data_IF_472655511616
#
_entry.id   IF_472655511616
#
_cell.length_a   1.000
_cell.length_b   1.000
_cell.length_c   1.000
_cell.angle_alpha   90.00
_cell.angle_beta   90.00
_cell.angle_gamma   90.00
#
_symmetry.space_group_name_H-M   'P 1'
#
loop_
_entity.id
_entity.type
_entity.pdbx_description
1 polymer ?
#
# COMPACT_ATOMS: atom_id res chain seq x y z
N UNK A 1 -0.85 -22.03 4.30
CA UNK A 1 -1.68 -21.22 3.28
C UNK A 1 -2.53 -19.89 3.73
N UNK A 2 -2.29 -19.78 4.54
CA UNK A 2 -2.95 -18.34 4.40
C UNK A 2 -2.28 -17.39 4.50
N UNK A 3 -0.88 -17.31 4.81
CA UNK A 3 -0.28 -16.41 4.79
C UNK A 3 0.65 -16.00 3.30
N UNK A 4 0.75 -16.46 2.33
CA UNK A 4 0.51 -16.71 0.79
C UNK A 4 -0.58 -15.51 0.32
N UNK A 5 -1.81 -16.02 0.61
CA UNK A 5 -2.82 -16.02 -0.37
C UNK A 5 -3.19 -14.39 0.51
N UNK A 6 -2.97 -14.04 1.64
CA UNK A 6 -3.16 -12.73 2.39
C UNK A 6 -2.06 -11.75 2.34
N UNK A 7 -0.78 -12.23 1.69
CA UNK A 7 0.31 -11.39 1.47
C UNK A 7 -0.06 -10.99 0.24
N UNK A 8 -0.47 -11.79 -1.11
CA UNK A 8 -0.95 -11.75 -2.38
C UNK A 8 -2.34 -10.35 -2.51
N UNK A 9 -3.04 -10.69 -1.53
CA UNK A 9 -4.34 -10.47 -1.41
C UNK A 9 -4.11 -8.47 -0.59
N UNK A 10 -2.85 -8.30 -0.14
CA UNK A 10 -2.26 -7.12 0.51
C UNK A 10 -1.88 -6.55 -0.56
N UNK A 11 -1.00 -7.25 -1.47
CA UNK A 11 -0.44 -6.49 -2.46
C UNK A 11 -1.47 -6.22 -3.63
N UNK A 12 -2.45 -6.96 -4.14
CA UNK A 12 -3.87 -6.65 -4.62
C UNK A 12 -4.25 -5.03 -4.22
N UNK A 13 -4.35 -5.34 -2.95
CA UNK A 13 -5.78 -4.03 -2.57
C UNK A 13 -4.44 -3.04 -2.29
N UNK A 14 -3.21 -2.94 -2.21
CA UNK A 14 -2.65 -1.84 -2.12
C UNK A 14 -2.39 -1.18 -3.50
N UNK A 15 -2.11 -2.13 -4.66
CA UNK A 15 -2.09 -1.57 -5.65
C UNK A 15 -3.60 -0.66 -6.50
N UNK A 16 -4.70 -1.61 -6.24
CA UNK A 16 -5.84 -1.10 -6.53
C UNK A 16 -5.91 0.28 -5.74
N UNK A 17 -5.58 0.61 -4.27
CA UNK A 17 -5.30 1.98 -3.59
C UNK A 17 -5.30 2.93 -4.59
N UNK A 18 -3.61 2.63 -4.90
CA UNK A 18 -3.02 3.60 -5.95
C UNK A 18 -3.53 3.70 -7.02
N UNK A 19 -3.90 2.84 -8.41
CA UNK A 19 -4.86 2.84 -9.12
C UNK A 19 -6.07 3.55 -8.93
N UNK A 20 -7.04 3.37 -7.76
CA UNK A 20 -7.98 4.19 -7.79
C UNK A 20 -7.58 5.67 -7.78
N UNK A 21 -7.26 5.92 -6.62
CA UNK A 21 -6.56 6.96 -6.11
C UNK A 21 -5.90 8.01 -7.43
N UNK A 22 -5.30 7.65 -8.33
CA UNK A 22 -4.75 8.23 -9.27
C UNK A 22 -5.75 8.08 -10.76
N UNK A 23 -7.12 7.32 -10.61
CA UNK A 23 -7.75 7.32 -11.71
C UNK A 23 -9.09 8.54 -11.18
N UNK A 24 -9.44 8.76 -9.88
CA UNK A 24 -10.32 9.80 -9.49
C UNK A 24 -9.72 10.98 -9.66
N UNK A 25 -8.93 11.12 -9.80
CA UNK A 25 -7.79 12.53 -9.86
C UNK A 25 -7.63 12.38 -11.61
N UNK A 26 -8.04 11.83 -12.37
CA UNK A 26 -7.97 11.71 -13.96
C UNK A 26 -6.11 11.26 -14.30
N UNK A 27 -5.67 10.91 -13.02
CA UNK A 27 -4.10 10.93 -13.71
C UNK A 27 -3.84 9.58 -14.17
N UNK A 28 -2.65 9.25 -14.53
CA UNK A 28 -2.78 8.29 -15.90
C UNK A 28 -1.59 7.06 -15.25
N UNK A 29 -1.71 6.72 -13.84
CA UNK A 29 -0.99 5.46 -13.36
C UNK A 29 -1.19 4.38 -13.95
N UNK A 30 -0.26 3.95 -14.74
CA UNK A 30 -0.73 2.45 -15.63
C UNK A 30 -1.00 1.65 -14.09
N UNK A 31 -2.01 0.30 -14.91
CA UNK A 31 -1.94 -1.31 -13.98
C UNK A 31 -0.81 -1.24 -13.16
N UNK A 32 0.43 -1.30 -14.19
CA UNK A 32 1.49 -1.73 -13.76
C UNK A 32 2.21 -1.05 -13.32
N UNK A 33 2.08 0.05 -13.14
CA UNK A 33 3.02 0.76 -12.34
C UNK A 33 2.30 0.72 -10.55
N UNK A 34 1.38 0.84 -10.47
CA UNK A 34 0.15 0.33 -9.60
C UNK A 34 0.71 -0.97 -8.96
N UNK A 35 0.97 -1.41 -9.69
CA UNK A 35 1.36 -3.09 -8.93
C UNK A 35 3.02 -3.23 -8.58
N UNK A 36 3.54 -2.68 -9.35
CA UNK A 36 4.56 -2.30 -8.93
C UNK A 36 5.18 -1.56 -7.45
N UNK A 37 3.98 -0.47 -7.76
CA UNK A 37 3.82 -0.06 -5.81
C UNK A 37 3.55 -0.90 -4.95
N UNK A 38 2.47 -1.48 -5.26
CA UNK A 38 1.71 -2.22 -4.42
C UNK A 38 2.83 -3.50 -4.11
N UNK A 39 3.36 -4.23 -4.76
CA UNK A 39 4.40 -5.27 -4.59
C UNK A 39 5.91 -4.49 -3.75
N UNK A 40 6.02 -3.57 -4.03
CA UNK A 40 7.48 -2.87 -3.17
C UNK A 40 7.31 -2.83 -2.10
N UNK A 41 5.62 -1.97 -1.95
CA UNK A 41 5.24 -1.86 -1.01
C UNK A 41 4.96 -2.94 0.47
N UNK A 42 4.33 -3.61 -0.15
CA UNK A 42 3.81 -4.81 0.61
C UNK A 42 5.18 -5.94 0.96
N UNK A 43 6.10 -6.06 0.40
CA UNK A 43 7.42 -6.94 -0.03
C UNK A 43 8.14 -5.89 1.32
N UNK A 44 8.08 -4.71 1.35
CA UNK A 44 9.14 -4.04 2.27
C UNK A 44 8.97 -4.20 3.43
N UNK A 45 7.50 -4.12 3.52
CA UNK A 45 6.73 -4.41 5.04
C UNK A 45 6.92 -5.84 5.71
N UNK A 46 6.91 -6.39 4.82
CA UNK A 46 7.17 -8.10 5.00
C UNK A 46 8.61 -8.13 5.77
N UNK A 47 9.49 -7.73 4.69
CA UNK A 47 10.50 -7.86 5.11
C UNK A 47 11.47 -7.59 6.23
N UNK A 48 10.91 -5.72 6.11
CA UNK A 48 10.98 -5.15 7.75
C UNK A 48 10.23 -5.85 8.95
N UNK A 49 9.13 -6.56 8.49
CA UNK A 49 8.62 -7.28 10.28
C UNK A 49 9.67 -8.60 9.92
N UNK A 50 10.00 -9.02 8.97
CA UNK A 50 10.83 -10.37 9.34
C UNK A 50 12.00 -10.30 10.50
N UNK A 51 12.50 -9.21 9.76
CA UNK A 51 13.98 -8.41 10.37
C UNK A 51 13.63 -8.26 12.08
N UNK A 52 12.14 -7.86 12.37
CA UNK A 52 11.89 -8.18 13.59
C UNK A 52 11.72 -6.45 14.15
N UNK A 53 11.84 -5.70 13.48
CA UNK A 53 12.07 -4.06 13.20
C UNK A 53 10.52 -3.61 14.45
N UNK A 54 10.99 -2.70 15.12
CA UNK A 54 9.89 -2.35 15.85
C UNK A 54 8.03 -1.69 14.98
N UNK A 55 7.21 -1.74 15.83
CA UNK A 55 6.20 -1.33 14.65
C UNK A 55 5.97 0.13 14.11
N UNK A 56 6.22 0.61 14.55
CA UNK A 56 6.49 2.23 13.89
C UNK A 56 7.68 1.87 12.42
N UNK A 57 8.66 1.52 12.83
CA UNK A 57 9.42 1.82 11.77
C UNK A 57 8.70 0.06 10.67
N UNK A 58 7.97 -0.89 10.80
CA UNK A 58 7.34 -1.90 9.62
C UNK A 58 6.52 -0.54 8.96
N UNK A 59 5.51 0.11 9.52
CA UNK A 59 4.65 1.43 9.39
C UNK A 59 5.57 2.11 8.15
N UNK A 60 6.53 2.65 8.97
CA UNK A 60 7.39 3.92 8.17
C UNK A 60 7.88 3.91 7.14
N UNK A 61 8.46 2.64 6.88
CA UNK A 61 9.49 1.96 5.95
C UNK A 61 8.58 1.92 4.38
N UNK A 62 7.85 1.51 4.19
CA UNK A 62 7.06 1.21 3.05
C UNK A 62 6.52 2.67 2.50
N UNK A 63 6.24 3.60 3.88
CA UNK A 63 5.33 4.93 3.15
C UNK A 63 6.41 5.44 2.15
N UNK A 64 7.69 6.20 2.53
CA UNK A 64 8.65 6.61 1.68
C UNK A 64 8.32 5.88 0.39
N UNK A 65 8.89 4.96 0.35
CA UNK A 65 9.19 4.30 -0.82
C UNK A 65 7.78 4.18 -1.61
N UNK A 66 6.58 4.14 -1.08
CA UNK A 66 5.35 4.37 -1.84
C UNK A 66 5.07 5.49 -2.25
N UNK A 67 5.43 6.46 -1.74
CA UNK A 67 5.53 7.85 -2.13
C UNK A 67 6.28 8.02 -3.23
N UNK A 68 7.97 7.57 -3.22
CA UNK A 68 8.55 8.17 -4.37
C UNK A 68 8.37 7.67 -5.86
N UNK A 69 8.19 5.95 -5.53
CA UNK A 69 7.80 5.32 -6.42
C UNK A 69 6.37 6.21 -7.18
N UNK A 70 5.10 6.58 -6.55
CA UNK A 70 3.92 7.39 -6.93
C UNK A 70 4.62 8.76 -7.66
N UNK A 71 5.81 9.21 -7.06
CA UNK A 71 6.17 10.36 -7.52
C UNK A 71 6.84 10.24 -8.78
N UNK A 72 8.04 8.70 -9.20
CA UNK A 72 8.20 8.87 -10.48
C UNK A 72 7.82 8.62 -11.43
N UNK A 73 6.41 7.51 -11.22
CA UNK A 73 5.56 6.96 -12.40
C UNK A 73 4.56 7.88 -12.46
N UNK A 74 4.05 8.83 -11.68
CA UNK A 74 3.32 9.70 -12.07
C UNK A 74 3.44 11.09 -13.05
N UNK A 75 4.71 11.17 -12.61
CA UNK A 75 5.74 12.46 -13.60
C UNK A 75 4.91 13.78 -13.49
N UNK A 76 4.03 13.91 -12.71
CA UNK A 76 3.18 14.79 -12.68
C UNK A 76 3.46 16.31 -11.94
N UNK A 77 3.19 17.33 -11.44
CA UNK A 77 3.31 18.30 -10.62
C UNK A 77 3.17 17.56 -9.39
N UNK A 78 4.23 18.40 -8.05
CA UNK A 78 4.29 17.93 -6.85
C UNK A 78 2.75 18.27 -5.83
N UNK A 79 2.33 19.15 -6.57
CA UNK A 79 0.64 19.50 -6.26
C UNK A 79 0.19 18.23 -6.44
N UNK A 80 -0.24 17.53 -7.48
CA UNK A 80 -1.03 16.91 -8.13
C UNK A 80 -0.61 15.23 -7.30
N UNK A 81 0.73 15.18 -7.37
CA UNK A 81 1.33 14.14 -6.99
C UNK A 81 0.78 13.78 -5.29
N UNK A 82 1.07 14.87 -4.46
CA UNK A 82 0.87 15.13 -3.07
C UNK A 82 -0.65 14.45 -2.97
N UNK A 83 -1.98 15.32 -3.74
CA UNK A 83 -3.63 15.10 -3.84
C UNK A 83 -3.62 13.62 -4.06
N UNK A 84 -3.03 12.95 -5.19
CA UNK A 84 -3.29 11.76 -5.34
C UNK A 84 -2.65 10.74 -4.69
N UNK A 85 -1.29 11.17 -3.43
CA UNK A 85 -1.11 10.61 -2.51
C UNK A 85 -1.96 10.44 -1.23
N UNK A 86 -2.45 11.36 -1.02
CA UNK A 86 -3.49 11.63 -0.34
C UNK A 86 -4.97 10.71 -0.22
N UNK A 87 -5.08 10.86 -1.39
CA UNK A 87 -6.12 10.23 -2.17
C UNK A 87 -6.45 8.56 -1.69
N UNK A 88 -5.08 8.48 -2.41
CA UNK A 88 -4.98 7.01 -2.45
C UNK A 88 -4.60 6.56 -0.87
N UNK A 89 -3.83 7.12 -0.04
CA UNK A 89 -4.35 6.71 1.28
C UNK A 89 -5.48 6.82 2.64
N UNK A 90 -6.40 7.56 1.92
CA UNK A 90 -7.83 7.51 2.34
C UNK A 90 -8.13 5.97 1.63
N UNK A 91 -8.25 5.86 0.37
CA UNK A 91 -8.68 5.13 -0.25
C UNK A 91 -8.36 3.42 0.71
N UNK A 92 -6.76 3.53 0.73
CA UNK A 92 -6.37 2.46 1.26
C UNK A 92 -6.70 2.32 2.41
N UNK A 93 -6.72 3.54 3.48
CA UNK A 93 -7.57 3.13 5.12
C UNK A 93 -9.07 2.58 4.93
N UNK A 94 -10.23 2.93 3.73
CA UNK A 94 -11.04 2.65 3.44
C UNK A 94 -11.25 0.96 3.01
N UNK A 95 -10.59 0.50 2.51
CA UNK A 95 -10.53 -0.39 1.99
C UNK A 95 -9.83 -1.51 2.82
N UNK A 96 -9.30 -0.88 3.97
CA UNK A 96 -8.28 -1.91 4.95
C UNK A 96 -9.39 -1.88 5.88
N UNK A 97 -10.12 -0.74 6.58
CA UNK A 97 -11.24 -1.58 7.49
C UNK A 97 -12.16 -2.14 7.19
N UNK A 98 -13.02 -2.10 5.55
CA UNK A 98 -13.47 -3.20 5.11
C UNK A 98 -12.87 -4.39 5.33
N UNK A 99 -11.94 -4.72 4.73
CA UNK A 99 -11.70 -5.86 5.17
C UNK A 99 -11.09 -6.67 6.39
N UNK A 100 -10.76 -5.19 7.23
CA UNK A 100 -10.82 -5.77 9.15
C UNK A 100 -12.04 -6.47 9.27
N UNK A 101 -12.67 -5.80 8.61
CA UNK A 101 -14.49 -6.29 9.06
C UNK A 101 -14.62 -7.93 8.98
N UNK A 102 -14.42 -8.26 7.43
CA UNK A 102 -14.46 -9.40 6.88
C UNK A 102 -13.94 -10.12 7.33
N UNK A 103 -12.67 -9.95 7.32
CA UNK A 103 -11.21 -11.37 7.68
C UNK A 103 -10.31 -11.54 9.14
N UNK A 104 -11.35 -10.21 10.02
CA UNK A 104 -10.32 -9.85 11.18
C UNK A 104 -9.35 -9.52 11.23
N UNK A 105 -8.44 -9.09 10.67
CA UNK A 105 -7.24 -8.22 10.77
C UNK A 105 -7.00 -7.48 11.27
N UNK A 106 -6.25 -7.89 12.35
CA UNK A 106 -5.96 -6.60 13.61
C UNK A 106 -5.19 -5.56 13.66
N UNK A 107 -3.99 -5.69 12.19
CA UNK A 107 -3.16 -4.75 11.91
C UNK A 107 -3.04 -4.26 10.81
N UNK A 108 -3.09 -2.38 10.49
CA UNK A 108 -2.26 -2.06 9.17
C UNK A 108 -1.15 -3.24 8.69
N UNK A 109 -1.08 -2.64 7.77
CA UNK A 109 0.47 -3.17 6.66
C UNK A 109 1.73 -2.68 7.64
N UNK A 110 2.19 -3.91 7.94
CA UNK A 110 2.46 -5.34 8.22
C UNK A 110 2.77 -5.45 9.69
N UNK A 111 1.54 -5.62 10.84
CA UNK A 111 1.80 -6.16 11.95
C UNK A 111 0.89 -7.86 11.48
N UNK A 112 1.93 -8.83 11.09
CA UNK A 112 1.30 -9.93 11.25
C UNK A 112 1.46 -10.56 12.47
N UNK A 113 0.67 -10.56 13.60
CA UNK A 113 1.01 -11.18 14.56
C UNK A 113 0.24 -12.68 14.12
N UNK A 114 1.50 -13.70 13.04
CA UNK A 114 1.61 -14.89 13.17
C UNK A 114 1.07 -15.83 14.50
N UNK A 115 0.17 -15.98 14.85
CA UNK A 115 -0.57 -17.00 15.89
C UNK A 115 0.13 -18.34 14.91
#
# INVERSE_FOLDING_TARGET
MEYYLDFVLAIVLTSLSYLIGSLLLKNRLSVFHAFIIGTSVVSLGAITEALKAPMWLIILVPFPVGMILLFVFLRESVKTWLKTYLLTLAIYSILHVIMSFFFNFHSLIPAWKLS
#
